data_IF_604754235712
#
_entry.id   IF_604754235712
#
_cell.length_a   1.000
_cell.length_b   1.000
_cell.length_c   1.000
_cell.angle_alpha   90.00
_cell.angle_beta   90.00
_cell.angle_gamma   90.00
#
_symmetry.space_group_name_H-M   'P 1'
#
loop_
_entity.id
_entity.type
_entity.pdbx_description
1 polymer ?
#
# COMPACT_ATOMS: atom_id res chain seq x y z
N UNK A 1 10.97 -1.74 21.78
CA UNK A 1 10.00 -2.52 21.08
C UNK A 1 10.13 -2.98 19.74
N UNK A 2 10.67 -4.01 18.91
CA UNK A 2 10.24 -4.10 17.31
C UNK A 2 8.84 -4.22 17.21
N UNK A 3 8.41 -3.53 16.20
CA UNK A 3 7.34 -3.36 15.40
C UNK A 3 7.24 -4.41 14.07
N UNK A 4 6.37 -5.04 13.99
CA UNK A 4 6.10 -5.55 12.35
C UNK A 4 4.90 -5.59 11.62
N UNK A 5 5.38 -4.87 10.68
CA UNK A 5 4.25 -5.20 9.22
C UNK A 5 4.48 -5.89 8.26
N UNK A 6 2.90 -5.98 7.95
CA UNK A 6 2.55 -7.41 7.05
C UNK A 6 1.72 -7.54 5.77
N UNK A 7 2.58 -6.93 4.90
CA UNK A 7 1.83 -7.06 3.83
C UNK A 7 0.81 -7.83 3.27
N UNK A 8 -0.84 -7.58 2.63
CA UNK A 8 -1.61 -8.23 2.28
C UNK A 8 -2.28 -7.73 0.84
N UNK A 9 -2.78 -8.76 0.55
CA UNK A 9 -3.02 -8.36 -0.86
C UNK A 9 -4.95 -8.35 -0.88
N UNK A 10 -5.61 -9.13 0.09
CA UNK A 10 -7.08 -9.18 0.14
C UNK A 10 -7.28 -9.42 1.90
N UNK A 11 -8.89 -9.02 1.94
CA UNK A 11 -9.42 -9.37 3.70
C UNK A 11 -9.23 -10.71 3.82
N UNK A 12 -8.88 -12.07 3.34
CA UNK A 12 -8.57 -13.19 3.89
C UNK A 12 -6.97 -12.86 4.50
N UNK A 13 -6.35 -12.61 3.99
CA UNK A 13 -5.02 -12.33 4.10
C UNK A 13 -4.97 -11.45 5.75
N UNK A 14 -5.96 -10.15 5.56
CA UNK A 14 -5.94 -9.05 6.21
C UNK A 14 -6.38 -9.62 7.75
N UNK A 15 -7.15 -10.83 7.63
CA UNK A 15 -7.73 -11.95 8.90
C UNK A 15 -6.48 -12.23 9.01
N UNK A 16 -5.81 -13.23 8.87
CA UNK A 16 -4.58 -13.93 9.37
C UNK A 16 -4.01 -13.59 9.99
N UNK A 17 -3.19 -11.97 9.31
CA UNK A 17 -2.24 -11.40 9.98
C UNK A 17 -2.49 -10.26 11.11
N UNK A 18 -4.08 -9.83 11.14
CA UNK A 18 -5.00 -9.47 12.41
C UNK A 18 -4.79 -10.57 13.50
N UNK A 19 -5.44 -11.46 13.43
CA UNK A 19 -4.94 -12.91 14.12
C UNK A 19 -4.01 -13.24 15.08
N UNK A 20 -2.67 -13.03 14.06
CA UNK A 20 -1.58 -13.24 14.51
C UNK A 20 -0.70 -11.77 14.92
N UNK A 21 -1.95 -10.74 15.51
CA UNK A 21 -0.97 -9.69 16.08
C UNK A 21 0.09 -8.71 15.67
N UNK A 22 0.06 -8.58 14.23
CA UNK A 22 0.73 -7.40 13.30
C UNK A 22 0.56 -5.92 14.00
N UNK A 23 1.33 -5.15 14.67
CA UNK A 23 1.39 -4.13 14.41
C UNK A 23 0.84 -2.77 13.41
N UNK A 24 1.22 -3.26 12.11
CA UNK A 24 0.72 -2.99 11.06
C UNK A 24 -0.10 -3.47 9.39
N UNK A 25 -1.25 -3.25 9.15
CA UNK A 25 -1.44 -4.29 8.21
C UNK A 25 -1.15 -3.38 6.67
N UNK A 26 -0.26 -3.70 5.78
CA UNK A 26 0.13 -3.00 4.67
C UNK A 26 -0.96 -3.40 3.38
N UNK A 27 -1.69 -2.56 2.83
CA UNK A 27 -2.17 -3.26 1.66
C UNK A 27 -1.20 -2.59 0.50
N UNK A 28 -1.12 -3.98 -0.32
CA UNK A 28 -0.52 -3.80 -1.84
C UNK A 28 -0.85 -4.35 -2.72
N UNK A 29 -0.56 -4.38 -4.12
CA UNK A 29 -0.32 -5.49 -4.97
C UNK A 29 0.99 -5.40 -5.79
N UNK A 30 1.35 -6.78 -5.28
CA UNK A 30 2.96 -6.90 -5.16
C UNK A 30 3.05 -7.69 -7.03
N UNK A 31 1.97 -7.95 -7.30
CA UNK A 31 1.83 -8.09 -9.12
C UNK A 31 1.79 -7.03 -10.00
N UNK A 32 2.29 -5.87 -9.14
CA UNK A 32 2.02 -4.73 -9.68
C UNK A 32 2.83 -4.07 -9.23
N UNK A 33 4.20 -4.81 -9.01
CA UNK A 33 5.61 -4.15 -8.64
C UNK A 33 5.56 -3.58 -7.41
N UNK A 34 7.03 -3.21 -7.19
CA UNK A 34 7.13 -3.19 -5.26
C UNK A 34 6.57 -2.29 -4.15
N UNK A 35 5.66 -1.45 -5.17
CA UNK A 35 4.45 -0.42 -4.15
C UNK A 35 3.42 -0.35 -5.15
N UNK A 36 3.16 -1.39 -5.84
CA UNK A 36 1.92 -1.62 -6.45
C UNK A 36 0.64 -1.57 -5.91
N UNK A 37 -0.87 -0.54 -6.28
CA UNK A 37 -1.54 -0.63 -5.52
C UNK A 37 -3.10 -1.67 -5.35
N UNK A 38 -3.45 -1.34 -4.47
CA UNK A 38 -4.79 -2.24 -4.71
C UNK A 38 -5.72 -1.33 -4.97
N UNK A 39 -7.17 -2.04 -5.96
CA UNK A 39 -8.10 -1.63 -5.72
C UNK A 39 -8.85 -1.06 -4.87
N UNK A 40 -9.48 0.43 -4.71
CA UNK A 40 -9.74 1.29 -3.39
C UNK A 40 -11.21 0.83 -3.19
N UNK A 41 -11.81 -0.28 -3.33
CA UNK A 41 -12.70 -1.09 -2.85
C UNK A 41 -12.49 -2.01 -1.79
N UNK A 42 -11.11 -2.75 -2.47
CA UNK A 42 -10.57 -3.57 -1.40
C UNK A 42 -10.04 -3.09 -0.41
N UNK A 43 -9.29 -2.01 -0.32
CA UNK A 43 -8.77 -1.22 0.88
C UNK A 43 -9.86 -0.64 1.45
N UNK A 44 -11.21 0.06 1.21
CA UNK A 44 -11.87 -0.16 2.06
C UNK A 44 -12.05 -0.96 3.53
N UNK A 45 -12.55 -2.60 2.16
CA UNK A 45 -13.00 -3.60 2.94
C UNK A 45 -12.47 -3.80 3.83
N UNK A 46 -11.35 -3.83 3.68
CA UNK A 46 -9.51 -4.44 4.99
C UNK A 46 -9.82 -3.00 5.80
N UNK A 47 -9.61 -1.96 5.44
CA UNK A 47 -10.28 -0.51 6.76
C UNK A 47 -10.77 -1.11 7.51
N UNK A 48 -12.55 -0.94 6.96
CA UNK A 48 -13.39 -1.50 7.76
C UNK A 48 -13.45 -2.82 8.68
N UNK A 49 -13.56 -3.98 7.98
CA UNK A 49 -13.00 -5.06 8.62
C UNK A 49 -12.18 -4.51 9.97
N UNK A 50 -10.71 -3.74 9.63
CA UNK A 50 -9.94 -4.20 10.94
C UNK A 50 -10.52 -3.22 12.08
N UNK A 51 -11.45 -2.22 11.50
CA UNK A 51 -12.08 -1.08 12.69
C UNK A 51 -11.34 -0.87 13.55
N UNK A 52 -10.12 -0.28 13.33
CA UNK A 52 -8.73 0.57 14.31
C UNK A 52 -8.54 -0.55 15.28
N UNK A 53 -8.10 -1.98 14.89
CA UNK A 53 -7.44 -2.82 16.18
C UNK A 53 -6.05 -3.02 16.10
N UNK A 54 -5.75 -2.79 14.65
CA UNK A 54 -4.06 -2.07 14.02
C UNK A 54 -4.08 -0.98 13.56
N UNK A 55 -3.09 -0.60 13.20
CA UNK A 55 -2.23 0.19 12.07
C UNK A 55 -2.80 -0.50 10.51
N UNK A 56 -3.36 0.48 9.92
CA UNK A 56 -3.22 0.18 8.39
C UNK A 56 -2.55 1.20 7.46
N UNK A 57 -1.98 0.42 6.60
CA UNK A 57 -1.36 1.61 5.07
C UNK A 57 -1.71 0.78 4.10
N UNK A 58 -1.90 1.96 3.14
CA UNK A 58 -1.83 1.22 1.55
C UNK A 58 -0.97 2.14 0.82
N UNK A 59 -0.10 1.52 -0.68
CA UNK A 59 0.31 2.00 -1.76
C UNK A 59 -0.42 2.53 -2.18
N UNK A 60 -0.04 3.98 -2.88
CA UNK A 60 -0.58 5.12 -3.84
C UNK A 60 -0.05 4.23 -5.25
N UNK A 61 0.45 3.46 -5.22
CA UNK A 61 1.05 2.85 -7.05
C UNK A 61 2.48 3.27 -6.72
N UNK A 62 3.14 3.25 -8.16
CA UNK A 62 4.47 3.64 -8.57
C UNK A 62 4.30 4.73 -9.64
N UNK A 63 4.48 5.78 -9.19
CA UNK A 63 4.24 7.19 -8.99
C UNK A 63 5.27 7.84 -10.18
N UNK A 64 5.11 8.26 -10.97
CA UNK A 64 6.33 9.27 -11.33
C UNK A 64 6.64 10.37 -10.39
N UNK A 65 8.05 11.12 -10.16
CA UNK A 65 7.88 11.89 -9.41
C UNK A 65 7.93 13.51 -9.71
N UNK A 66 6.17 13.18 -9.90
CA UNK A 66 5.36 15.19 -10.15
C UNK A 66 4.81 15.19 -8.97
N UNK A 67 5.57 16.05 -8.36
CA UNK A 67 4.22 16.63 -7.21
C UNK A 67 2.90 16.79 -7.22
N UNK A 68 2.21 16.89 -8.21
CA UNK A 68 0.57 17.35 -8.47
C UNK A 68 -0.25 15.70 -8.45
N UNK A 69 0.83 14.68 -9.74
CA UNK A 69 0.56 12.83 -9.57
C UNK A 69 0.60 12.52 -7.93
N UNK A 70 1.67 12.82 -7.29
CA UNK A 70 2.03 12.07 -6.06
C UNK A 70 0.71 12.94 -5.06
N UNK A 71 0.41 13.87 -5.30
CA UNK A 71 -0.45 14.80 -4.52
C UNK A 71 -1.73 14.02 -4.49
N UNK A 72 -2.61 13.76 -6.11
CA UNK A 72 -3.52 13.23 -6.12
C UNK A 72 -3.42 11.67 -5.82
N UNK A 73 -2.91 10.72 -5.83
CA UNK A 73 -2.56 9.46 -5.92
C UNK A 73 -2.90 9.46 -3.90
N UNK A 74 -1.93 10.04 -3.29
CA UNK A 74 -1.93 9.76 -1.92
C UNK A 74 -3.04 10.39 -1.61
N UNK A 75 -3.81 11.61 -1.76
CA UNK A 75 -5.18 11.91 -1.51
C UNK A 75 -6.15 10.83 -1.98
N UNK A 76 -6.38 10.21 -3.04
CA UNK A 76 -7.46 8.97 -3.32
C UNK A 76 -7.08 7.95 -2.23
N UNK A 77 -6.13 7.31 -2.19
CA UNK A 77 -5.78 6.76 -0.75
C UNK A 77 -5.80 7.44 0.72
N UNK A 78 -5.58 8.22 0.78
CA UNK A 78 -6.09 8.57 2.50
C UNK A 78 -7.38 8.79 2.27
N UNK A 79 -8.46 9.06 1.27
CA UNK A 79 -9.71 8.78 1.12
C UNK A 79 -10.64 7.66 1.60
N UNK A 80 -9.58 6.24 1.83
CA UNK A 80 -10.42 5.26 1.94
C UNK A 80 -10.19 4.88 3.85
N UNK A 81 -9.20 5.24 4.54
CA UNK A 81 -9.35 5.61 6.15
C UNK A 81 -8.16 4.97 6.39
N UNK A 82 -7.36 4.82 5.63
CA UNK A 82 -5.86 4.24 6.17
C UNK A 82 -5.49 5.40 7.40
N UNK A 83 -4.43 4.37 8.06
CA UNK A 83 -3.52 5.66 9.05
C UNK A 83 -2.56 6.16 8.00
N UNK A 84 -1.63 5.80 7.10
CA UNK A 84 -0.78 6.02 6.47
C UNK A 84 -0.68 5.61 5.03
N UNK A 85 -0.06 6.45 4.07
CA UNK A 85 -0.23 6.62 2.65
C UNK A 85 1.02 6.52 2.48
N UNK A 86 1.71 5.23 1.99
CA UNK A 86 3.07 4.73 0.87
C UNK A 86 2.89 5.24 -0.55
N UNK A 87 3.64 6.24 -1.26
CA UNK A 87 3.91 6.58 -2.24
C UNK A 87 5.26 6.07 -2.91
N UNK A 88 5.20 5.01 -4.03
CA UNK A 88 6.47 4.95 -4.51
C UNK A 88 6.87 5.92 -5.31
N UNK A 89 8.10 6.36 -5.55
CA UNK A 89 8.81 7.64 -6.26
C UNK A 89 9.77 6.60 -7.63
N UNK A 90 9.17 6.78 -8.55
CA UNK A 90 9.93 5.96 -9.53
C UNK A 90 10.13 7.01 -10.49
N UNK A 91 11.74 6.72 -11.35
CA UNK A 91 12.10 7.28 -12.06
C UNK A 91 11.11 6.80 -13.06
N UNK A 92 10.83 7.86 -14.42
CA UNK A 92 10.32 7.91 -15.68
C UNK A 92 10.69 6.91 -16.63
N UNK A 93 10.00 6.19 -17.19
CA UNK A 93 10.47 4.72 -17.83
C UNK A 93 10.98 3.80 -16.94
N UNK A 94 10.61 3.86 -15.48
CA UNK A 94 10.31 2.70 -14.46
C UNK A 94 9.54 1.04 -15.62
N UNK A 95 10.34 -0.08 -14.80
CA UNK A 95 9.45 -1.16 -15.92
C UNK A 95 9.68 -2.21 -14.93
N UNK A 96 8.66 -2.83 -15.19
CA UNK A 96 7.88 -4.03 -13.50
C UNK A 96 9.32 -5.31 -13.67
N UNK A 97 9.75 -5.16 -12.65
CA UNK A 97 10.79 -6.12 -12.47
C UNK A 97 11.88 -6.12 -12.72
N UNK A 98 12.52 -4.55 -12.84
CA UNK A 98 13.58 -3.95 -12.98
C UNK A 98 14.55 -4.33 -11.21
N UNK A 99 15.57 -5.20 -10.86
CA UNK A 99 15.74 -5.47 -9.49
C UNK A 99 16.73 -4.28 -9.20
N UNK A 100 16.96 -3.69 -10.40
CA UNK A 100 18.04 -1.90 -10.01
C UNK A 100 16.92 -0.89 -9.97
N UNK A 101 16.82 0.45 -9.32
CA UNK A 101 16.54 1.30 -9.93
C UNK A 101 16.50 2.26 -10.45
N UNK A 102 17.42 1.91 -11.94
CA UNK A 102 18.37 1.75 -12.85
C UNK A 102 17.25 2.61 -13.65
N UNK A 103 17.37 3.61 -14.71
CA UNK A 103 16.49 3.97 -15.93
C UNK A 103 17.12 3.04 -16.99
N UNK A 104 15.79 2.23 -17.94
CA UNK A 104 15.93 1.68 -18.80
C UNK A 104 16.08 2.76 -20.12
#
# INVERSE_FOLDING_TARGET
>A
MIRMLASVRDLEEARIVLDAGVDLIDLKQPADGALGALPVDVIRDVVAFVAGRTLTSATAGNIEPDAAAVQAAMACIAATGVDYVKAGLFPPQWEQGGRDYAAV
#
